data_IF_690554025871
#
_entry.id   IF_690554025871
#
_cell.length_a   1.000
_cell.length_b   1.000
_cell.length_c   1.000
_cell.angle_alpha   90.00
_cell.angle_beta   90.00
_cell.angle_gamma   90.00
#
_symmetry.space_group_name_H-M   'P 1'
#
loop_
_entity.id
_entity.type
_entity.pdbx_description
1 polymer ?
#
# COMPACT_ATOMS: atom_id res chain seq x y z
N UNK A 1 -10.87 2.94 6.01
CA UNK A 1 -10.73 4.31 6.12
C UNK A 1 -9.00 4.39 7.19
N UNK A 2 -8.74 5.84 6.50
CA UNK A 2 -7.07 6.01 6.08
C UNK A 2 -6.89 6.52 7.85
N UNK A 3 -5.82 5.94 7.98
CA UNK A 3 -5.71 5.80 9.44
C UNK A 3 -5.06 6.89 10.24
N UNK A 4 -4.10 8.11 9.29
CA UNK A 4 -3.85 9.61 9.10
C UNK A 4 -4.63 10.18 9.84
N UNK A 5 -5.76 10.29 10.06
CA UNK A 5 -6.73 10.92 10.46
C UNK A 5 -6.86 11.30 12.00
N UNK A 6 -6.81 9.75 12.69
CA UNK A 6 -6.56 9.55 14.03
C UNK A 6 -5.23 10.12 14.39
N UNK A 7 -4.27 9.91 13.82
CA UNK A 7 -3.17 10.77 14.23
C UNK A 7 -2.85 12.73 14.33
N UNK A 8 -3.03 12.82 13.31
CA UNK A 8 -3.72 13.88 13.09
C UNK A 8 -3.33 15.02 14.47
N UNK A 9 -4.51 14.68 15.58
CA UNK A 9 -4.65 14.77 17.09
C UNK A 9 -3.44 14.58 18.05
N UNK A 10 -2.80 13.63 17.85
CA UNK A 10 -1.78 13.16 18.31
C UNK A 10 -0.18 13.77 18.00
N UNK A 11 -0.68 14.38 16.85
CA UNK A 11 1.38 14.52 16.66
C UNK A 11 1.55 15.65 17.39
N UNK A 12 2.57 16.33 17.63
CA UNK A 12 2.80 18.00 18.49
C UNK A 12 2.86 19.26 17.76
N UNK A 13 2.26 19.69 18.42
CA UNK A 13 2.06 21.11 17.35
C UNK A 13 2.92 21.92 16.63
N UNK A 14 4.24 21.79 17.36
CA UNK A 14 5.25 21.86 16.83
C UNK A 14 5.56 21.45 15.01
N UNK A 15 5.24 20.12 14.99
CA UNK A 15 4.58 19.59 13.80
C UNK A 15 4.00 20.37 12.44
N UNK A 16 3.92 21.62 12.57
CA UNK A 16 2.56 22.25 11.55
C UNK A 16 2.76 21.48 10.35
N UNK A 17 3.76 21.97 9.62
CA UNK A 17 4.05 21.46 7.67
C UNK A 17 3.37 20.06 8.03
N UNK A 18 4.06 19.21 8.81
CA UNK A 18 4.11 17.83 8.86
C UNK A 18 2.42 17.28 8.67
N UNK A 19 1.86 18.24 9.54
CA UNK A 19 0.21 17.79 9.89
C UNK A 19 -0.59 18.21 8.68
N UNK A 20 -0.17 19.53 8.26
CA UNK A 20 -0.89 20.27 6.47
C UNK A 20 -0.24 19.42 5.60
N UNK A 21 0.70 18.20 5.55
CA UNK A 21 0.91 17.38 4.33
C UNK A 21 0.03 16.23 4.36
N UNK A 22 0.11 15.41 6.04
CA UNK A 22 -1.02 14.54 6.32
C UNK A 22 -2.19 15.15 6.39
N UNK A 23 -2.51 16.25 6.02
CA UNK A 23 -4.20 16.52 5.98
C UNK A 23 -4.62 16.32 4.49
N UNK A 24 -3.36 16.61 3.56
CA UNK A 24 -3.75 16.51 2.48
C UNK A 24 -3.65 15.09 1.39
N UNK A 25 -2.73 14.18 1.98
CA UNK A 25 -2.63 12.92 2.03
C UNK A 25 -3.76 12.34 2.37
N UNK A 26 -4.58 12.53 3.42
CA UNK A 26 -5.79 11.98 3.76
C UNK A 26 -7.18 12.59 2.98
N UNK A 27 -7.07 13.88 2.44
CA UNK A 27 -7.42 14.58 1.70
C UNK A 27 -7.36 13.87 -0.13
N UNK A 28 -6.59 13.66 -0.33
CA UNK A 28 -6.23 12.80 -1.69
C UNK A 28 -6.85 11.19 -1.62
N UNK A 29 -6.51 10.42 -0.39
CA UNK A 29 -7.10 9.13 -0.12
C UNK A 29 -8.73 9.10 -0.01
N UNK A 30 -9.24 10.06 0.86
CA UNK A 30 -10.90 10.31 0.27
C UNK A 30 -11.26 10.39 -0.57
N UNK A 31 -10.26 11.00 -1.99
CA UNK A 31 -10.90 11.33 -3.21
C UNK A 31 -10.67 10.02 -3.87
N UNK A 32 -9.98 9.31 -3.50
CA UNK A 32 -9.28 8.00 -4.25
C UNK A 32 -10.54 7.48 -3.74
N UNK A 33 -10.78 7.11 -2.84
CA UNK A 33 -11.89 6.07 -2.25
C UNK A 33 -13.72 6.45 -2.64
N UNK A 34 -13.57 8.25 -3.25
CA UNK A 34 -15.02 8.37 -3.66
C UNK A 34 -14.59 7.94 -5.57
N UNK A 35 -14.34 8.38 -5.85
CA UNK A 35 -13.58 8.26 -7.42
C UNK A 35 -13.83 6.63 -7.72
N UNK A 36 -13.10 5.33 -7.06
CA UNK A 36 -13.28 3.94 -7.14
C UNK A 36 -14.43 4.03 -6.69
N UNK A 37 -15.23 4.32 -5.37
CA UNK A 37 -16.79 3.98 -5.66
C UNK A 37 -17.82 4.44 -6.01
N UNK A 38 -17.19 5.47 -6.89
CA UNK A 38 -18.48 5.75 -7.70
C UNK A 38 -18.30 5.23 -9.18
N UNK A 39 -16.46 4.79 -9.38
CA UNK A 39 -16.91 3.64 -10.52
C UNK A 39 -17.50 2.63 -10.48
N UNK A 40 -17.26 2.10 -9.43
CA UNK A 40 -17.76 0.50 -9.16
C UNK A 40 -19.14 0.56 -8.88
N UNK A 41 -20.06 1.65 -8.70
CA UNK A 41 -21.79 1.90 -8.78
C UNK A 41 -21.81 2.13 -10.20
N UNK A 42 -21.24 2.78 -11.10
CA UNK A 42 -20.94 3.06 -12.28
C UNK A 42 -22.01 2.29 -13.30
N UNK A 43 -23.17 2.26 -14.23
CA UNK A 43 -23.57 1.45 -15.14
C UNK A 43 -24.30 -0.30 -14.36
N UNK A 44 -25.09 0.17 -13.33
CA UNK A 44 -25.47 -0.74 -12.63
C UNK A 44 -24.53 -1.88 -11.72
N UNK A 45 -23.13 -1.34 -11.57
CA UNK A 45 -22.64 -2.30 -11.16
C UNK A 45 -22.58 -2.23 -9.40
N UNK A 46 -21.65 -2.56 -8.56
CA UNK A 46 -21.71 -3.08 -7.28
C UNK A 46 -20.61 -3.02 -6.41
N UNK A 47 -20.43 -2.90 -5.27
CA UNK A 47 -19.54 -2.35 -4.37
C UNK A 47 -18.40 -3.93 -4.39
N UNK A 48 -19.71 -4.95 -4.12
CA UNK A 48 -19.33 -6.34 -3.76
C UNK A 48 -18.78 -6.43 -2.28
N UNK A 49 -17.28 -7.53 -2.21
CA UNK A 49 -16.95 -7.95 -0.66
C UNK A 49 -15.49 -7.29 -0.75
N UNK A 50 -15.24 -6.56 0.47
CA UNK A 50 -13.90 -6.41 0.80
C UNK A 50 -13.42 -7.42 1.76
N UNK A 51 -12.60 -7.85 1.91
CA UNK A 51 -11.31 -8.33 2.54
C UNK A 51 -11.17 -8.27 3.98
N UNK A 52 -11.09 -9.23 5.33
CA UNK A 52 -11.06 -8.66 6.57
C UNK A 52 -10.06 -7.44 6.63
N UNK A 53 -9.62 -7.28 6.18
CA UNK A 53 -8.48 -5.77 6.43
C UNK A 53 -7.54 -6.09 7.87
N UNK A 54 -7.22 -7.25 7.99
CA UNK A 54 -6.19 -7.38 8.95
C UNK A 54 -4.75 -6.60 8.87
N UNK A 55 -4.52 -6.21 7.73
CA UNK A 55 -3.34 -5.00 8.04
C UNK A 55 -4.25 -3.74 8.00
N UNK A 56 -4.93 -3.33 7.47
CA UNK A 56 -5.67 -2.05 7.87
C UNK A 56 -5.95 -1.96 9.37
N UNK A 57 -6.09 -3.22 10.15
CA UNK A 57 -6.48 -3.25 11.66
C UNK A 57 -5.20 -2.87 12.20
N UNK A 58 -4.41 -3.12 12.12
CA UNK A 58 -2.90 -3.39 12.18
C UNK A 58 -1.99 -1.87 12.49
N UNK A 59 -2.58 -1.37 11.15
CA UNK A 59 -2.03 -0.07 10.99
C UNK A 59 -3.28 1.42 11.93
N UNK A 60 -4.54 0.83 12.09
CA UNK A 60 -5.44 1.46 12.87
C UNK A 60 -5.38 1.45 14.35
N UNK A 61 -4.51 0.36 15.23
CA UNK A 61 -4.67 0.20 16.45
C UNK A 61 -3.51 -0.03 16.81
N UNK A 62 -2.61 0.55 15.87
CA UNK A 62 -0.92 0.94 16.10
C UNK A 62 -0.27 1.36 17.50
N UNK A 63 0.25 1.36 18.49
CA UNK A 63 0.57 1.76 19.45
C UNK A 63 2.04 2.30 19.57
N UNK A 64 2.51 1.80 18.52
CA UNK A 64 4.09 2.30 18.60
C UNK A 64 4.43 3.70 18.58
N UNK A 65 3.43 4.77 18.14
CA UNK A 65 4.21 5.93 17.74
C UNK A 65 3.50 5.89 16.12
N UNK A 66 4.13 7.23 15.58
CA UNK A 66 3.84 7.66 13.82
C UNK A 66 4.89 7.32 13.12
N UNK A 67 5.98 6.62 13.76
CA UNK A 67 6.95 6.10 12.88
C UNK A 67 6.86 4.49 12.31
N UNK A 68 6.20 3.51 13.26
CA UNK A 68 5.80 2.35 13.30
C UNK A 68 4.32 2.26 13.03
N UNK A 69 3.74 3.15 12.77
CA UNK A 69 2.58 3.47 11.97
C UNK A 69 2.86 3.97 10.34
N UNK A 70 3.64 4.48 10.25
CA UNK A 70 4.06 5.11 9.17
C UNK A 70 5.17 3.95 7.78
N UNK A 71 5.60 2.91 9.10
CA UNK A 71 6.40 2.18 8.20
C UNK A 71 5.13 1.36 7.78
N UNK A 72 4.38 0.38 7.92
CA UNK A 72 3.00 -0.30 7.79
C UNK A 72 2.20 0.30 7.03
N UNK A 73 1.82 1.58 7.22
CA UNK A 73 1.37 2.89 6.22
C UNK A 73 1.70 2.88 4.62
N UNK A 74 2.73 3.76 4.69
CA UNK A 74 3.63 4.13 3.62
C UNK A 74 4.65 2.78 3.06
N UNK A 75 5.41 2.49 3.88
CA UNK A 75 6.27 1.43 3.10
C UNK A 75 5.42 -0.02 2.61
N UNK A 76 5.08 -0.77 3.46
CA UNK A 76 4.63 -1.55 3.72
C UNK A 76 2.70 -1.68 2.60
N UNK A 77 1.95 -1.07 2.82
CA UNK A 77 0.21 -0.96 2.30
C UNK A 77 0.35 -0.02 1.25
N UNK A 78 1.08 0.65 1.56
CA UNK A 78 1.28 2.50 0.53
C UNK A 78 2.45 2.10 -1.07
N UNK A 79 3.28 1.47 -0.60
CA UNK A 79 4.24 0.39 -2.04
C UNK A 79 3.18 -0.49 -3.00
N UNK A 80 2.56 -1.15 -2.37
CA UNK A 80 1.20 -1.58 -2.63
C UNK A 80 0.33 -1.28 -3.32
N UNK A 81 -0.23 -0.74 -2.71
CA UNK A 81 -1.37 0.35 -3.50
C UNK A 81 -0.83 1.45 -4.93
N UNK A 82 0.32 1.84 -4.37
CA UNK A 82 1.18 2.44 -5.33
C UNK A 82 1.15 1.32 -6.65
N UNK A 83 1.71 0.38 -6.46
CA UNK A 83 2.22 -0.70 -7.50
C UNK A 83 1.18 -1.12 -8.44
N UNK A 84 -0.43 -1.35 -7.18
CA UNK A 84 -1.57 -1.52 -8.22
C UNK A 84 -2.10 -0.19 -9.12
N UNK A 85 -2.19 1.04 -8.35
CA UNK A 85 -2.56 2.45 -9.38
C UNK A 85 -1.57 2.18 -10.46
N UNK A 86 -0.39 1.73 -10.65
CA UNK A 86 0.68 1.79 -11.81
C UNK A 86 0.09 0.79 -13.15
N UNK A 87 -0.69 -0.82 -12.56
CA UNK A 87 -0.99 -1.82 -13.05
C UNK A 87 -2.43 -1.54 -13.37
N UNK A 88 -2.96 -0.53 -12.80
CA UNK A 88 -4.57 -0.50 -13.31
C UNK A 88 -4.14 0.84 -14.31
N UNK A 89 -3.33 1.61 -14.08
CA UNK A 89 -3.27 2.60 -15.31
C UNK A 89 -3.26 1.84 -16.49
N UNK A 90 -2.05 0.99 -16.73
CA UNK A 90 -1.23 0.20 -17.70
C UNK A 90 -2.71 -0.91 -18.55
N UNK A 91 -3.37 -1.45 -17.77
CA UNK A 91 -4.35 -2.23 -17.51
C UNK A 91 -6.10 -1.12 -18.01
N UNK A 92 -5.94 -0.31 -17.87
CA UNK A 92 -7.31 0.56 -17.81
C UNK A 92 -8.02 -0.01 -19.33
N UNK A 93 -9.32 -0.22 -19.19
CA UNK A 93 -9.91 -0.49 -20.07
C UNK A 93 -10.46 0.70 -20.78
N UNK A 94 -10.90 2.08 -20.58
CA UNK A 94 -11.35 3.22 -20.87
C UNK A 94 -10.36 4.33 -20.21
N UNK A 95 -10.64 5.46 -21.15
CA UNK A 95 -9.88 6.68 -21.00
C UNK A 95 -10.24 7.15 -18.91
N UNK A 96 -11.19 7.12 -18.69
CA UNK A 96 -11.94 7.65 -17.35
C UNK A 96 -11.17 6.57 -16.14
N UNK A 97 -11.11 5.46 -16.09
CA UNK A 97 -10.23 4.91 -15.65
C UNK A 97 -8.56 4.96 -15.78
N UNK A 98 -8.31 5.46 -16.51
CA UNK A 98 -6.71 5.62 -16.81
C UNK A 98 -6.05 6.94 -16.36
N UNK A 99 -6.80 7.89 -16.58
CA UNK A 99 -7.10 9.09 -15.98
C UNK A 99 -7.12 9.23 -14.33
N UNK A 100 -8.24 7.74 -14.14
CA UNK A 100 -8.50 7.57 -12.34
C UNK A 100 -7.36 6.90 -11.68
N UNK A 101 -6.56 6.07 -12.07
CA UNK A 101 -5.43 5.57 -11.64
C UNK A 101 -3.83 6.57 -11.80
N UNK A 102 -4.04 7.05 -12.99
CA UNK A 102 -2.87 7.96 -12.98
C UNK A 102 -2.94 9.17 -12.15
N UNK A 103 -3.90 9.76 -11.70
CA UNK A 103 -4.16 10.56 -10.84
C UNK A 103 -3.67 9.91 -9.21
N UNK A 104 -4.16 8.83 -9.08
CA UNK A 104 -4.41 8.44 -7.72
C UNK A 104 -2.82 7.70 -7.85
N UNK A 105 -2.04 7.33 -9.00
CA UNK A 105 -0.57 7.27 -8.59
C UNK A 105 0.23 8.38 -8.31
N UNK A 106 -0.11 9.33 -8.84
CA UNK A 106 0.52 10.41 -8.74
C UNK A 106 0.29 11.11 -7.35
N UNK A 107 -0.90 11.06 -6.23
CA UNK A 107 -1.00 10.87 -4.88
C UNK A 107 -0.06 10.53 -4.48
N UNK A 108 -0.15 9.10 -4.77
CA UNK A 108 0.43 7.69 -3.85
C UNK A 108 1.87 8.01 -3.77
N UNK A 109 2.47 8.85 -5.11
CA UNK A 109 3.86 8.64 -4.97
C UNK A 109 3.82 9.78 -4.28
N UNK A 110 3.19 10.71 -4.05
CA UNK A 110 3.64 11.91 -3.18
C UNK A 110 3.60 11.45 -1.58
N UNK A 111 2.83 10.24 -0.89
CA UNK A 111 2.58 10.25 0.06
C UNK A 111 3.86 9.11 0.00
N UNK A 112 3.88 7.92 -0.35
CA UNK A 112 5.12 7.49 -0.34
C UNK A 112 6.80 7.64 -0.43
N UNK A 113 7.11 8.79 -0.95
CA UNK A 113 7.63 9.90 -0.91
C UNK A 113 8.12 9.91 0.61
N UNK A 114 7.37 10.84 1.19
CA UNK A 114 6.81 11.70 2.43
C UNK A 114 7.48 10.39 3.53
N UNK A 115 7.02 9.13 3.68
CA UNK A 115 6.47 7.80 4.41
C UNK A 115 7.93 7.64 4.32
N UNK A 116 8.84 7.40 3.21
CA UNK A 116 10.29 6.73 3.13
C UNK A 116 11.07 7.78 3.59
N UNK A 117 11.02 9.16 2.89
CA UNK A 117 11.98 10.17 3.88
C UNK A 117 11.47 9.77 5.50
N UNK A 118 10.51 9.98 6.39
CA UNK A 118 10.29 10.08 7.43
C UNK A 118 11.19 8.33 8.05
N UNK A 119 10.57 7.61 7.59
CA UNK A 119 11.23 6.28 8.08
C UNK A 119 12.77 6.07 8.12
N UNK A 120 13.45 6.71 6.90
CA UNK A 120 15.14 7.15 6.91
C UNK A 120 15.50 8.30 8.11
N UNK A 121 14.69 9.31 8.16
CA UNK A 121 15.18 10.00 9.37
C UNK A 121 14.86 9.09 10.59
N UNK A 122 14.12 8.75 11.13
CA UNK A 122 13.79 7.66 12.03
C UNK A 122 14.93 6.83 12.70
N UNK A 123 15.29 6.04 11.35
CA UNK A 123 16.31 5.43 11.53
C UNK A 123 17.66 6.19 11.99
N UNK A 124 18.20 6.90 10.94
CA UNK A 124 19.29 7.40 10.82
C UNK A 124 19.75 8.60 12.47
N UNK A 125 18.23 8.84 13.51
CA UNK A 125 18.22 9.91 14.07
C UNK A 125 17.82 9.27 15.60
N UNK A 126 17.21 7.88 15.50
CA UNK A 126 16.97 7.40 17.06
C UNK A 126 17.90 5.96 16.98
N UNK A 127 18.74 5.70 17.99
CA UNK A 127 19.26 4.42 18.34
C UNK A 127 17.93 3.18 18.55
N UNK A 128 18.39 2.07 18.16
CA UNK A 128 17.65 0.62 18.05
C UNK A 128 16.28 0.82 17.12
N UNK A 129 16.15 1.86 16.34
CA UNK A 129 14.78 2.37 15.53
C UNK A 129 14.62 1.27 14.39
N UNK A 130 16.15 1.10 14.06
CA UNK A 130 16.33 -0.42 12.79
C UNK A 130 15.30 -1.90 13.14
N UNK A 131 16.06 -1.90 14.52
CA UNK A 131 15.84 -3.05 14.72
C UNK A 131 14.37 -3.46 15.64
N UNK A 132 13.10 -2.06 16.32
CA UNK A 132 11.86 -1.93 16.18
C UNK A 132 11.23 -2.36 14.89
N UNK A 133 11.61 -1.50 14.12
CA UNK A 133 11.22 -1.64 12.72
C UNK A 133 11.44 -2.97 11.91
N UNK A 134 12.34 -3.61 11.90
CA UNK A 134 12.31 -5.61 11.77
C UNK A 134 11.46 -5.64 12.40
N UNK A 135 11.83 -5.74 13.68
CA UNK A 135 10.61 -6.37 14.62
C UNK A 135 9.17 -6.62 13.99
N UNK A 136 8.46 -4.97 14.06
CA UNK A 136 7.20 -4.82 13.39
C UNK A 136 7.19 -5.12 12.07
N UNK A 137 8.18 -5.59 11.34
CA UNK A 137 7.78 -5.33 10.02
C UNK A 137 7.63 -7.55 9.77
N UNK A 138 8.64 -7.96 10.60
CA UNK A 138 8.29 -9.63 10.61
C UNK A 138 6.86 -9.81 11.21
N UNK A 139 5.97 -9.03 11.64
CA UNK A 139 4.69 -9.26 12.10
C UNK A 139 3.85 -8.72 10.76
N UNK A 140 3.88 -7.42 10.58
CA UNK A 140 3.12 -7.16 9.21
C UNK A 140 3.43 -8.04 7.99
N UNK A 141 4.38 -8.15 7.32
CA UNK A 141 4.43 -8.88 6.49
C UNK A 141 3.69 -10.51 6.91
N UNK A 142 3.62 -10.97 7.44
CA UNK A 142 3.29 -12.38 7.79
C UNK A 142 1.45 -12.04 7.73
N UNK A 143 1.33 -11.12 8.40
CA UNK A 143 -0.60 -10.62 8.01
C UNK A 143 -0.83 -10.07 6.70
N UNK A 144 -0.23 -9.22 5.76
CA UNK A 144 0.13 -8.94 5.11
C UNK A 144 -0.27 -10.91 3.67
N UNK A 145 1.05 -11.26 3.97
CA UNK A 145 0.94 -12.75 3.52
C UNK A 145 0.06 -13.40 3.31
N UNK A 146 -0.90 -13.47 4.37
CA UNK A 146 -2.04 -13.82 4.24
C UNK A 146 -3.19 -13.15 4.08
N UNK A 147 -3.01 -12.10 4.23
CA UNK A 147 -4.48 -11.45 3.32
C UNK A 147 -4.20 -11.30 2.24
N UNK A 148 -2.92 -11.77 1.16
CA UNK A 148 -3.39 -12.03 -0.14
C UNK A 148 -3.35 -13.31 -0.83
N UNK A 149 -3.55 -14.57 0.17
CA UNK A 149 -4.70 -14.88 0.16
C UNK A 149 -6.20 -15.20 0.11
N UNK A 150 -6.62 -13.83 0.65
CA UNK A 150 -8.48 -13.90 0.36
C UNK A 150 -8.22 -13.97 -1.09
N UNK A 151 -9.14 -14.68 -1.52
CA UNK A 151 -9.68 -14.19 -2.86
C UNK A 151 -10.33 -13.20 -3.62
N UNK A 152 -10.12 -11.89 -2.78
CA UNK A 152 -10.98 -10.85 -3.08
C UNK A 152 -9.93 -9.93 -2.93
N UNK A 153 -8.36 -10.45 -2.81
CA UNK A 153 -7.48 -9.32 -2.78
C UNK A 153 -6.47 -9.35 -4.34
N UNK A 154 -6.15 -10.45 -4.99
CA UNK A 154 -5.55 -10.55 -6.15
C UNK A 154 -6.85 -10.69 -7.13
N UNK A 155 -7.18 -11.90 -6.93
CA UNK A 155 -8.30 -12.65 -8.22
C UNK A 155 -9.24 -11.63 -9.03
N UNK A 156 -9.66 -10.24 -8.37
CA UNK A 156 -10.34 -9.35 -8.80
C UNK A 156 -9.39 -8.11 -9.88
N UNK A 157 -8.32 -8.24 -9.22
CA UNK A 157 -6.64 -7.94 -10.37
C UNK A 157 -6.84 -8.73 -11.53
N UNK A 158 -6.45 -9.96 -11.45
CA UNK A 158 -6.37 -10.72 -12.44
C UNK A 158 -7.79 -10.75 -13.14
N UNK A 159 -9.26 -10.26 -13.06
CA UNK A 159 -10.28 -9.99 -14.01
C UNK A 159 -10.04 -8.48 -14.48
N UNK A 160 -9.60 -7.53 -14.09
CA UNK A 160 -8.86 -6.38 -14.79
C UNK A 160 -8.27 -6.39 -15.68
N UNK A 161 -6.89 -7.21 -14.89
CA UNK A 161 -5.14 -7.19 -16.03
C UNK A 161 -5.87 -8.15 -17.18
N UNK A 162 -6.95 -8.71 -17.05
CA UNK A 162 -7.45 -10.13 -18.44
C UNK A 162 -8.34 -9.34 -18.94
N UNK A 163 -8.61 -8.36 -18.88
CA UNK A 163 -9.86 -7.70 -20.01
C UNK A 163 -11.44 -8.26 -19.71
N UNK A 164 -11.48 -9.00 -18.87
CA UNK A 164 -12.96 -9.73 -18.25
C UNK A 164 -12.42 -11.15 -17.66
N UNK A 165 -13.62 -11.50 -17.30
CA UNK A 165 -13.63 -13.10 -16.43
C UNK A 165 -12.96 -13.91 -16.95
N UNK A 166 -13.06 -13.82 -19.05
CA UNK A 166 -12.44 -15.39 -19.63
C UNK A 166 -11.30 -14.90 -19.91
N UNK A 167 -10.55 -13.60 -19.74
CA UNK A 167 -9.09 -13.62 -19.36
C UNK A 167 -8.30 -13.84 -18.48
N UNK A 168 -9.21 -13.55 -17.15
CA UNK A 168 -8.40 -13.71 -15.63
C UNK A 168 -7.17 -14.40 -15.59
N UNK A 169 -7.46 -16.26 -16.26
CA UNK A 169 -6.25 -17.01 -16.19
C UNK A 169 -4.85 -15.94 -16.95
N UNK A 170 -5.34 -15.58 -17.62
CA UNK A 170 -4.19 -14.28 -18.01
C UNK A 170 -3.69 -13.16 -17.33
N UNK A 171 -4.56 -12.14 -17.17
CA UNK A 171 -4.64 -11.31 -15.95
C UNK A 171 -3.97 -11.74 -14.79
N UNK A 172 -3.98 -12.98 -14.51
CA UNK A 172 -3.37 -13.63 -13.06
C UNK A 172 -1.80 -13.96 -13.31
N UNK A 173 -1.06 -14.39 -14.94
CA UNK A 173 0.46 -13.74 -14.81
C UNK A 173 0.72 -12.29 -14.59
N UNK A 174 -0.44 -11.34 -15.24
CA UNK A 174 0.17 -10.06 -14.81
C UNK A 174 0.20 -9.86 -13.57
N UNK A 175 -0.68 -10.02 -12.65
CA UNK A 175 -0.75 -9.85 -11.14
C UNK A 175 0.26 -10.14 -10.46
N UNK A 176 0.88 -11.76 -10.68
CA UNK A 176 2.14 -12.21 -10.56
C UNK A 176 3.71 -11.21 -10.90
N UNK A 177 3.35 -10.53 -12.34
CA UNK A 177 4.54 -10.09 -12.48
C UNK A 177 3.85 -8.06 -10.73
N UNK A 178 3.09 -8.17 -11.24
CA UNK A 178 2.89 -6.93 -10.79
C UNK A 178 3.29 -7.13 -9.00
N UNK A 179 3.04 -8.10 -8.36
CA UNK A 179 3.81 -8.60 -6.91
C UNK A 179 5.04 -8.68 -6.76
N UNK A 180 5.68 -9.37 -8.01
CA UNK A 180 7.19 -9.32 -8.52
C UNK A 180 7.99 -7.81 -8.11
N UNK A 181 6.99 -6.88 -8.93
CA UNK A 181 7.18 -5.85 -8.50
C UNK A 181 7.50 -4.39 -7.31
N UNK A 182 6.29 -4.86 -6.73
CA UNK A 182 5.73 -4.47 -5.41
C UNK A 182 6.59 -5.47 -4.48
N UNK A 183 7.25 -6.62 -4.67
CA UNK A 183 8.09 -6.98 -3.82
C UNK A 183 9.71 -6.31 -3.94
N UNK A 184 9.74 -6.15 -5.27
CA UNK A 184 11.18 -5.64 -5.31
C UNK A 184 10.96 -4.35 -5.15
N UNK A 185 10.33 -3.14 -5.22
CA UNK A 185 10.31 -1.97 -4.48
C UNK A 185 10.72 -1.96 -3.53
N UNK A 186 9.41 -2.61 -2.36
CA UNK A 186 9.60 -3.00 -0.96
C UNK A 186 10.94 -3.41 -1.08
N UNK A 187 11.47 -4.25 -1.14
CA UNK A 187 13.32 -4.77 -0.59
C UNK A 187 13.85 -3.28 -0.64
N UNK A 188 13.82 -2.79 -1.72
CA UNK A 188 14.90 -1.58 -2.20
C UNK A 188 14.86 -0.95 -0.89
N UNK A 189 13.26 -0.70 -0.71
CA UNK A 189 13.26 0.78 -0.08
C UNK A 189 13.21 0.45 1.27
N UNK A 190 12.70 -1.15 1.79
CA UNK A 190 13.47 -1.13 3.44
C UNK A 190 15.06 -1.40 3.00
N UNK A 191 15.94 -1.90 2.24
CA UNK A 191 17.50 -1.22 2.44
C UNK A 191 17.39 -0.03 2.21
N UNK A 192 16.90 1.08 1.81
CA UNK A 192 17.25 2.41 1.55
C UNK A 192 16.75 2.88 2.66
N UNK A 193 15.89 2.42 3.56
CA UNK A 193 15.53 3.18 4.99
C UNK A 193 16.75 2.55 5.64
N UNK A 194 17.76 1.68 5.92
CA UNK A 194 18.35 0.66 6.73
C UNK A 194 17.94 0.19 7.36
N UNK A 195 16.68 -0.80 6.67
CA UNK A 195 15.98 -2.22 7.57
C UNK A 195 16.33 -2.92 6.68
N UNK A 196 17.14 -4.02 6.79
CA UNK A 196 17.58 -4.97 5.62
C UNK A 196 17.10 -6.28 6.50
N UNK A 197 15.70 -7.04 5.28
CA UNK A 197 14.70 -7.99 5.42
C UNK A 197 15.95 -9.17 5.66
N UNK A 198 16.78 -9.48 4.45
CA UNK A 198 17.55 -10.89 4.41
C UNK A 198 17.16 -12.09 4.40
N UNK A 199 17.42 -13.00 5.20
CA UNK A 199 16.52 -13.95 5.41
C UNK A 199 15.37 -13.99 6.39
N UNK A 200 14.98 -13.16 7.04
CA UNK A 200 13.73 -13.11 7.51
C UNK A 200 12.52 -12.69 7.08
N UNK A 201 12.22 -12.15 6.17
CA UNK A 201 11.72 -11.86 4.79
C UNK A 201 10.84 -13.57 4.41
N UNK A 202 9.73 -13.04 4.59
CA UNK A 202 8.43 -14.00 4.15
C UNK A 202 8.50 -14.75 2.60
N UNK A 203 8.59 -16.14 2.68
CA UNK A 203 8.35 -17.58 1.79
C UNK A 203 7.04 -16.62 0.82
N UNK A 204 6.18 -16.56 1.85
CA UNK A 204 4.66 -16.23 0.91
C UNK A 204 4.83 -15.14 -0.17
N UNK A 205 5.73 -14.00 0.36
CA UNK A 205 6.19 -13.05 -0.72
C UNK A 205 8.05 -13.09 -1.66
N UNK A 206 8.60 -13.97 -1.16
CA UNK A 206 9.36 -14.27 -1.99
C UNK A 206 9.19 -14.92 -3.23
N UNK A 207 7.87 -15.94 -3.07
CA UNK A 207 7.44 -16.40 -4.10
C UNK A 207 7.54 -15.83 -5.31
N UNK A 208 7.08 -14.36 -5.59
CA UNK A 208 6.96 -13.32 -6.41
C UNK A 208 8.06 -13.19 -7.05
N UNK A 209 9.56 -13.50 -6.44
CA UNK A 209 10.51 -12.97 -7.01
C UNK A 209 10.94 -14.14 -7.98
N UNK A 210 10.67 -15.32 -8.03
CA UNK A 210 11.16 -16.28 -9.14
C UNK A 210 10.19 -16.46 -10.00
N UNK A 211 9.49 -15.83 -10.32
CA UNK A 211 8.39 -15.36 -11.65
C UNK A 211 9.36 -14.89 -12.91
#
# INVERSE_FOLDING_TARGET
FETIGYWLQHMSYGYHEVKLFLASNMFDAGRHHEAFRKRALANGGGLGIESKGEINRMILESKGGWSETSLLLHLLRGLFIQTIYRYGERFAHNPAEKVMFARALQDKARHTAYGLQHLRYAVTHKQDKALVFQQLLNIGERVFARELQEPVVLEPLAVIFGGGIEGAKAGMREVHHMMGDFVRSYLASTDWIGVHRGRAFPKGLSRYLEA
#
